data_IF_989955388317
#
_entry.id   IF_989955388317
#
_cell.length_a   1.000
_cell.length_b   1.000
_cell.length_c   1.000
_cell.angle_alpha   90.00
_cell.angle_beta   90.00
_cell.angle_gamma   90.00
#
_symmetry.space_group_name_H-M   'P 1'
#
loop_
_entity.id
_entity.type
_entity.pdbx_description
1 polymer ?
#
# COMPACT_ATOMS: atom_id res chain seq x y z
N UNK A 1 11.29 -4.72 -20.29
CA UNK A 1 12.35 -5.36 -19.80
C UNK A 1 12.81 -4.06 -18.08
N UNK A 2 13.44 -2.87 -18.39
CA UNK A 2 13.50 -1.76 -17.95
C UNK A 2 12.98 -1.53 -16.69
N UNK A 3 11.49 -0.86 -17.20
CA UNK A 3 10.44 -0.69 -16.47
C UNK A 3 9.86 -1.77 -15.08
N UNK A 4 10.64 -2.81 -15.44
CA UNK A 4 10.15 -4.18 -14.59
C UNK A 4 11.13 -4.33 -13.35
N UNK A 5 12.24 -3.75 -14.07
CA UNK A 5 13.66 -3.81 -13.10
C UNK A 5 13.34 -2.69 -11.93
N UNK A 6 12.76 -1.66 -13.12
CA UNK A 6 12.71 -0.28 -11.77
C UNK A 6 11.90 -0.83 -10.45
N UNK A 7 11.02 -1.25 -11.07
CA UNK A 7 9.43 -1.49 -9.55
C UNK A 7 9.93 -2.03 -8.66
N UNK A 8 10.89 -3.38 -9.14
CA UNK A 8 11.33 -4.19 -8.17
C UNK A 8 12.40 -3.19 -7.10
N UNK A 9 13.31 -2.89 -7.83
CA UNK A 9 13.90 -1.76 -7.25
C UNK A 9 13.68 -0.80 -6.20
N UNK A 10 12.35 -0.03 -6.79
CA UNK A 10 11.87 0.22 -5.73
C UNK A 10 10.76 -0.24 -4.86
N UNK A 11 10.31 -1.70 -5.13
CA UNK A 11 9.85 -1.92 -4.00
C UNK A 11 10.96 -2.74 -2.86
N UNK A 12 12.19 -2.90 -3.46
CA UNK A 12 12.79 -3.49 -2.40
C UNK A 12 13.79 -2.10 -1.32
N UNK A 13 13.75 -1.06 -2.10
CA UNK A 13 13.95 0.09 -1.38
C UNK A 13 13.20 0.36 -0.27
N UNK A 14 11.56 0.06 -0.94
CA UNK A 14 10.74 0.73 0.27
C UNK A 14 10.62 -0.49 1.55
N UNK A 15 11.14 -1.59 1.15
CA UNK A 15 11.22 -2.18 2.12
C UNK A 15 12.00 -2.52 3.17
N UNK A 16 13.17 -2.04 2.70
CA UNK A 16 14.49 -1.73 3.23
C UNK A 16 13.79 -0.64 4.05
N UNK A 17 13.13 0.63 3.68
CA UNK A 17 13.19 1.91 4.32
C UNK A 17 11.57 1.52 5.73
N UNK A 18 11.23 0.39 5.34
CA UNK A 18 9.83 0.61 5.75
C UNK A 18 10.63 -0.40 7.75
N UNK A 19 11.68 -1.31 7.02
CA UNK A 19 12.69 -1.99 8.03
C UNK A 19 13.37 -1.13 9.34
N UNK A 20 13.95 -0.25 8.42
CA UNK A 20 15.01 0.71 8.99
C UNK A 20 14.28 1.71 10.08
N UNK A 21 12.72 2.29 8.92
CA UNK A 21 11.89 3.08 10.12
C UNK A 21 11.36 2.56 11.20
N UNK A 22 11.15 1.31 11.50
CA UNK A 22 10.50 0.19 12.27
C UNK A 22 11.55 0.21 13.73
N UNK A 23 12.76 0.19 12.63
CA UNK A 23 13.81 -0.13 14.19
C UNK A 23 14.47 0.98 14.42
N UNK A 24 14.48 1.97 13.46
CA UNK A 24 14.67 3.29 14.40
C UNK A 24 14.15 4.04 15.48
N UNK A 25 12.41 4.20 15.27
CA UNK A 25 11.67 4.05 15.61
C UNK A 25 11.54 3.66 16.89
N UNK A 26 11.36 2.07 17.09
CA UNK A 26 11.86 1.75 18.41
C UNK A 26 12.80 2.04 19.29
N UNK A 27 14.08 2.48 19.23
CA UNK A 27 15.18 2.77 19.36
C UNK A 27 14.87 4.24 20.10
N UNK A 28 14.23 4.88 19.07
CA UNK A 28 13.66 6.46 19.66
C UNK A 28 12.76 6.00 20.76
N UNK A 29 11.41 5.53 20.73
CA UNK A 29 10.62 5.45 21.42
C UNK A 29 11.53 5.11 22.85
N UNK A 30 12.10 3.73 22.68
CA UNK A 30 12.84 3.10 24.28
C UNK A 30 13.82 4.58 25.04
N UNK A 31 14.30 5.04 23.96
CA UNK A 31 15.78 6.15 24.67
C UNK A 31 14.62 7.30 24.78
N UNK A 32 14.16 8.09 23.75
CA UNK A 32 13.33 9.39 23.89
C UNK A 32 11.95 9.45 23.82
N UNK A 33 10.91 8.82 24.50
CA UNK A 33 9.94 8.55 24.58
C UNK A 33 8.60 9.62 23.92
N UNK A 34 8.95 10.70 25.07
CA UNK A 34 8.75 12.14 24.69
C UNK A 34 8.22 12.35 23.45
N UNK A 35 9.71 12.55 23.02
CA UNK A 35 10.56 13.42 21.55
C UNK A 35 9.32 12.53 20.29
N UNK A 36 9.76 11.09 20.63
CA UNK A 36 8.98 10.15 19.55
C UNK A 36 7.49 10.45 19.62
N UNK A 37 6.73 10.30 20.65
CA UNK A 37 5.82 10.90 21.19
C UNK A 37 5.05 11.82 20.41
N UNK A 38 5.90 13.30 20.37
CA UNK A 38 5.97 14.63 19.92
C UNK A 38 5.65 14.63 18.34
N UNK A 39 6.62 13.74 17.97
CA UNK A 39 7.32 13.91 16.50
C UNK A 39 6.01 12.97 15.58
N UNK A 40 5.37 12.07 16.24
CA UNK A 40 4.59 10.70 15.49
C UNK A 40 3.41 11.78 15.44
N UNK A 41 3.01 12.28 16.79
CA UNK A 41 1.52 13.02 16.90
C UNK A 41 1.76 14.22 15.96
N UNK A 42 2.72 14.99 15.51
CA UNK A 42 2.94 16.08 14.89
C UNK A 42 2.39 15.43 13.22
N UNK A 43 3.18 14.14 12.87
CA UNK A 43 2.71 13.75 11.88
C UNK A 43 1.55 13.08 11.45
N UNK A 44 0.70 12.53 12.75
CA UNK A 44 -0.85 11.87 12.61
C UNK A 44 -1.54 13.92 12.46
N UNK A 45 -0.72 14.89 12.37
CA UNK A 45 -2.10 15.75 12.06
C UNK A 45 -2.25 15.85 10.44
N UNK A 46 -1.27 15.58 9.69
CA UNK A 46 -1.14 15.50 8.32
C UNK A 46 -2.26 14.12 7.58
N UNK A 47 -2.59 13.07 8.46
CA UNK A 47 -2.81 12.13 8.17
C UNK A 47 -4.44 12.20 8.55
N UNK A 48 -4.67 13.62 9.34
CA UNK A 48 -6.81 13.93 9.94
C UNK A 48 -6.72 12.84 10.85
N UNK A 49 -5.49 11.98 11.41
CA UNK A 49 -5.93 10.64 12.65
C UNK A 49 -5.97 11.16 13.61
N UNK A 50 -5.15 12.07 14.17
CA UNK A 50 -5.32 12.97 15.57
C UNK A 50 -6.42 13.61 15.81
N UNK A 51 -7.17 13.80 14.80
CA UNK A 51 -8.60 14.85 15.03
C UNK A 51 -9.60 14.03 15.16
N UNK A 52 -9.48 12.71 15.60
CA UNK A 52 -10.47 11.20 15.75
C UNK A 52 -10.90 11.71 17.53
N UNK A 53 -11.86 12.06 17.79
CA UNK A 53 -11.89 12.00 19.29
C UNK A 53 -12.00 10.92 19.92
N UNK A 54 -11.81 9.97 19.74
CA UNK A 54 -11.41 8.35 20.09
C UNK A 54 -9.64 7.85 20.06
N UNK A 55 -9.67 8.69 19.79
CA UNK A 55 -7.98 8.64 19.66
C UNK A 55 -7.39 8.99 20.83
N UNK A 56 -6.27 7.99 20.95
CA UNK A 56 -5.15 7.48 22.19
C UNK A 56 -3.77 7.52 21.37
N UNK A 57 -3.15 7.97 21.63
CA UNK A 57 -1.55 7.73 21.05
C UNK A 57 -0.38 6.76 22.04
N UNK A 58 -1.31 6.26 23.01
CA UNK A 58 -0.93 4.82 23.93
C UNK A 58 -1.25 3.42 22.64
N UNK A 59 -2.55 3.55 22.80
CA UNK A 59 -2.94 2.34 21.50
C UNK A 59 -2.49 2.24 20.28
N UNK A 60 -1.97 3.53 19.97
CA UNK A 60 -1.61 3.84 18.39
C UNK A 60 0.00 3.90 17.83
N UNK A 61 0.78 4.60 18.91
CA UNK A 61 2.28 5.17 19.01
C UNK A 61 3.26 3.81 18.82
N UNK A 62 2.93 2.83 19.81
CA UNK A 62 3.59 1.85 19.76
C UNK A 62 3.12 0.81 19.10
N UNK A 63 2.23 0.27 18.23
CA UNK A 63 2.01 -0.55 17.48
C UNK A 63 2.64 0.07 16.05
N UNK A 64 2.97 1.55 15.67
CA UNK A 64 3.36 1.95 13.89
C UNK A 64 5.19 1.41 14.29
N UNK A 65 5.71 0.95 15.30
CA UNK A 65 6.72 0.64 15.16
C UNK A 65 7.10 -0.81 15.78
N UNK A 66 5.65 -1.34 15.48
CA UNK A 66 5.55 -3.11 15.99
C UNK A 66 5.83 -4.11 14.47
N UNK A 67 6.28 -5.23 14.67
CA UNK A 67 6.33 -6.55 14.41
C UNK A 67 5.10 -6.73 13.21
N UNK A 68 3.86 -6.75 13.65
CA UNK A 68 2.38 -6.70 13.15
C UNK A 68 2.57 -5.18 12.03
N UNK A 69 3.17 -4.16 12.41
CA UNK A 69 2.67 -2.79 11.53
C UNK A 69 3.91 -3.03 10.70
N UNK A 70 5.32 -3.85 10.63
CA UNK A 70 6.46 -3.96 9.82
C UNK A 70 5.65 -5.15 8.89
N UNK A 71 4.86 -6.28 9.08
CA UNK A 71 3.89 -7.14 8.37
C UNK A 71 3.43 -6.99 7.55
N UNK A 72 2.24 -6.20 8.22
CA UNK A 72 0.99 -5.51 7.58
C UNK A 72 1.72 -4.51 6.18
N UNK A 73 2.67 -3.39 6.65
CA UNK A 73 3.07 -2.90 5.38
C UNK A 73 4.13 -3.63 4.43
N UNK A 74 4.67 -4.48 4.59
CA UNK A 74 5.54 -5.30 3.93
C UNK A 74 4.62 -5.90 3.19
N UNK A 75 3.48 -6.47 3.49
CA UNK A 75 2.33 -7.34 3.07
C UNK A 75 1.56 -6.33 1.67
N UNK A 76 1.63 -5.40 2.01
CA UNK A 76 0.93 -4.35 0.90
C UNK A 76 2.36 -4.00 0.04
N UNK A 77 3.36 -3.49 1.06
CA UNK A 77 3.84 -3.30 -0.38
C UNK A 77 4.72 -4.19 -1.88
N UNK A 78 4.35 -5.62 -1.15
CA UNK A 78 4.92 -6.73 -1.79
C UNK A 78 3.76 -6.83 -2.90
N UNK A 79 2.13 -6.85 -2.24
CA UNK A 79 1.46 -7.08 -3.45
C UNK A 79 1.06 -5.85 -4.14
N UNK A 80 1.34 -4.91 -4.21
CA UNK A 80 1.43 -3.76 -4.94
C UNK A 80 2.77 -3.41 -5.83
N UNK A 81 3.30 -4.46 -5.95
CA UNK A 81 4.17 -4.36 -6.57
C UNK A 81 4.20 -5.19 -7.65
N UNK A 82 2.98 -6.02 -7.84
CA UNK A 82 2.55 -6.45 -9.07
C UNK A 82 1.28 -6.18 -9.65
N UNK A 83 1.01 -4.99 -8.96
CA UNK A 83 -0.24 -4.18 -10.27
C UNK A 83 0.00 -3.67 -10.82
N UNK A 84 0.93 -2.88 -11.27
CA UNK A 84 1.67 -2.29 -12.68
C UNK A 84 1.81 -3.03 -13.86
N UNK A 85 0.62 -2.50 -15.20
CA UNK A 85 0.46 -3.57 -16.28
C UNK A 85 1.20 -2.34 -16.57
N UNK A 86 2.42 -2.70 -18.22
CA UNK A 86 2.86 -2.12 -18.65
C UNK A 86 2.54 -2.79 -20.20
N UNK A 87 2.49 -1.55 -21.51
CA UNK A 87 2.27 -1.87 -22.34
C UNK A 87 3.37 -3.06 -23.29
N UNK A 88 2.85 -3.77 -23.84
CA UNK A 88 3.28 -4.91 -25.09
C UNK A 88 3.78 -5.90 -23.77
N UNK A 89 2.68 -6.31 -22.63
CA UNK A 89 3.27 -7.02 -21.63
C UNK A 89 1.74 -7.80 -22.34
N UNK A 90 1.39 -8.99 -21.23
CA UNK A 90 0.39 -9.49 -21.24
C UNK A 90 -0.96 -8.62 -20.34
N UNK A 91 -1.90 -8.94 -20.73
CA UNK A 91 -2.67 -7.79 -20.08
C UNK A 91 -3.30 -8.36 -18.47
N UNK A 92 -3.41 -7.74 -17.34
CA UNK A 92 -3.38 -8.67 -15.88
C UNK A 92 -5.00 -9.11 -16.07
N UNK A 93 -5.39 -10.63 -15.73
CA UNK A 93 -6.50 -10.46 -15.90
C UNK A 93 -7.21 -10.92 -14.70
N UNK A 94 -7.52 -9.51 -14.12
CA UNK A 94 -8.15 -9.85 -13.17
C UNK A 94 -9.81 -9.90 -13.00
N UNK A 95 -10.25 -10.49 -11.98
CA UNK A 95 -11.41 -10.50 -11.55
C UNK A 95 -12.45 -9.02 -11.75
N UNK A 96 -13.84 -8.84 -12.27
CA UNK A 96 -14.58 -7.96 -12.16
C UNK A 96 -15.53 -8.50 -11.70
N UNK A 97 -16.61 -7.45 -11.29
CA UNK A 97 -17.94 -7.86 -10.36
C UNK A 97 -18.71 -7.30 -11.26
N UNK A 98 -19.79 -7.94 -12.23
CA UNK A 98 -20.92 -7.24 -12.88
C UNK A 98 -22.11 -6.59 -12.00
N UNK A 99 -22.90 -5.81 -12.73
CA UNK A 99 -24.45 -5.47 -12.49
C UNK A 99 -25.17 -6.21 -11.34
N UNK A 100 -25.12 -7.22 -11.61
CA UNK A 100 -25.68 -8.83 -11.84
C UNK A 100 -25.33 -9.61 -10.23
N UNK A 101 -23.92 -8.77 -9.84
CA UNK A 101 -22.77 -9.09 -9.04
C UNK A 101 -22.53 -10.39 -9.02
N UNK A 102 -22.55 -11.46 -10.35
CA UNK A 102 -21.54 -11.82 -11.44
C UNK A 102 -19.75 -11.63 -11.40
N UNK A 103 -19.08 -13.22 -11.06
CA UNK A 103 -17.73 -12.40 -10.86
C UNK A 103 -17.42 -12.98 -12.35
N UNK A 104 -16.62 -12.41 -13.20
CA UNK A 104 -16.15 -12.17 -14.47
C UNK A 104 -14.70 -12.04 -14.53
N UNK A 105 -13.93 -12.52 -15.48
CA UNK A 105 -12.49 -12.10 -15.82
C UNK A 105 -12.35 -11.31 -16.82
N UNK A 106 -11.53 -10.34 -17.13
CA UNK A 106 -11.34 -9.35 -18.38
C UNK A 106 -11.09 -9.97 -19.13
N UNK A 107 -10.49 -11.00 -19.59
CA UNK A 107 -10.37 -11.75 -20.52
C UNK A 107 -11.93 -12.35 -21.27
N UNK A 108 -12.62 -12.46 -20.15
CA UNK A 108 -13.95 -13.41 -20.34
C UNK A 108 -14.83 -12.07 -21.72
N UNK A 109 -14.28 -10.97 -21.35
CA UNK A 109 -15.04 -9.92 -22.65
C UNK A 109 -14.36 -10.11 -23.99
N UNK A 110 -13.19 -10.69 -24.32
CA UNK A 110 -12.27 -10.83 -25.45
C UNK A 110 -12.95 -11.50 -26.25
N UNK A 111 -13.38 -11.14 -27.86
CA UNK A 111 -13.84 -11.33 -28.73
C UNK A 111 -12.73 -11.49 -29.96
N UNK A 112 -12.37 -13.00 -29.73
CA UNK A 112 -11.01 -13.20 -30.94
C UNK A 112 -10.12 -12.33 -30.75
N UNK A 113 -9.32 -11.84 -32.12
CA UNK A 113 -8.88 -10.92 -32.23
C UNK A 113 -9.21 -9.34 -32.20
N UNK A 114 -10.03 -9.06 -32.01
CA UNK A 114 -10.51 -7.76 -31.78
C UNK A 114 -10.13 -7.05 -30.54
N UNK A 115 -9.64 -5.71 -30.63
CA UNK A 115 -9.15 -5.00 -29.47
C UNK A 115 -10.34 -4.92 -28.52
N UNK A 116 -10.10 -4.68 -26.99
CA UNK A 116 -10.85 -4.63 -26.28
C UNK A 116 -10.59 -3.78 -25.40
N UNK A 117 -11.66 -2.33 -25.25
CA UNK A 117 -10.59 -1.33 -24.63
C UNK A 117 -11.78 -1.50 -23.32
N UNK A 118 -10.94 -1.05 -22.38
CA UNK A 118 -11.11 -0.65 -20.70
C UNK A 118 -11.42 0.28 -20.21
N UNK A 119 -12.86 1.49 -20.00
CA UNK A 119 -12.85 2.50 -19.32
C UNK A 119 -13.13 2.53 -17.92
N UNK A 120 -12.44 3.00 -16.88
CA UNK A 120 -12.67 2.74 -15.49
C UNK A 120 -12.38 4.17 -14.90
N UNK A 121 -13.68 4.72 -14.03
CA UNK A 121 -13.95 5.65 -13.59
C UNK A 121 -15.18 5.61 -12.69
N UNK A 122 -15.19 6.50 -12.21
CA UNK A 122 -16.68 6.69 -10.75
C UNK A 122 -17.59 8.29 -10.57
N UNK A 123 -18.44 8.07 -10.60
CA UNK A 123 -20.01 9.05 -10.62
C UNK A 123 -18.98 10.49 -9.54
N UNK A 124 -18.05 9.39 -8.71
CA UNK A 124 -17.64 11.01 -7.99
C UNK A 124 -16.72 11.51 -8.19
#
# INVERSE_FOLDING_TARGET
MWRRVVVYMQTVLLLVCICVRVAVGRVMLTLFPATTRRLELRNGLKTTMTLNPRFRFEDWGPSMFSLSSLRAVTTSIIANSGDRAFPGQPAPDTTLIDLDNTAHTIRSFIRGSRPLVLSFGSCT
#
